data_IF_590328798522
#
_entry.id   IF_590328798522
#
_cell.length_a   1.000
_cell.length_b   1.000
_cell.length_c   1.000
_cell.angle_alpha   90.00
_cell.angle_beta   90.00
_cell.angle_gamma   90.00
#
_symmetry.space_group_name_H-M   'P 1'
#
loop_
_entity.id
_entity.type
_entity.pdbx_description
1 polymer ?
#
# COMPACT_ATOMS: atom_id res chain seq x y z
N UNK A 1 9.11 11.44 48.37
CA UNK A 1 9.72 10.45 47.29
C UNK A 1 9.33 11.34 46.28
N UNK A 2 10.23 11.51 45.09
CA UNK A 2 9.91 12.21 43.85
C UNK A 2 8.80 11.20 42.92
N UNK A 3 7.99 10.91 42.62
CA UNK A 3 7.39 10.80 41.22
C UNK A 3 8.38 10.68 40.07
N UNK A 4 9.20 9.21 40.02
CA UNK A 4 9.82 9.38 38.54
C UNK A 4 8.76 8.73 37.62
N UNK A 5 9.05 10.29 36.26
CA UNK A 5 8.42 9.90 35.74
C UNK A 5 9.22 10.05 34.03
N UNK A 6 8.71 8.62 33.60
CA UNK A 6 9.70 8.50 32.17
C UNK A 6 8.66 8.91 30.80
N UNK A 7 9.24 8.66 29.82
CA UNK A 7 8.82 9.14 28.61
C UNK A 7 8.45 8.15 27.75
N UNK A 8 7.54 7.48 27.38
CA UNK A 8 6.99 6.34 26.32
C UNK A 8 7.89 6.37 25.38
N UNK A 9 8.28 5.16 24.77
CA UNK A 9 9.07 5.20 23.86
C UNK A 9 8.29 5.18 22.13
N UNK A 10 6.45 5.02 22.48
CA UNK A 10 5.75 4.55 21.32
C UNK A 10 5.03 6.25 20.93
N UNK A 11 4.42 7.01 22.12
CA UNK A 11 3.77 7.80 21.96
C UNK A 11 4.13 9.60 22.62
N UNK A 12 5.87 8.96 22.98
CA UNK A 12 6.55 10.38 23.64
C UNK A 12 6.01 10.95 24.71
N UNK A 13 5.10 10.62 25.21
CA UNK A 13 4.10 11.27 26.36
C UNK A 13 4.66 10.85 27.70
N UNK A 14 4.62 11.93 28.68
CA UNK A 14 5.25 11.24 30.30
C UNK A 14 4.29 10.43 30.31
N UNK A 15 4.59 9.23 31.24
CA UNK A 15 4.08 8.55 32.35
C UNK A 15 4.89 8.53 33.42
N UNK A 16 3.94 7.90 34.79
CA UNK A 16 3.96 7.09 35.67
C UNK A 16 4.22 5.68 35.89
N UNK A 17 5.90 5.01 35.73
CA UNK A 17 5.69 3.78 34.80
C UNK A 17 5.39 2.72 36.57
N UNK A 18 4.82 2.04 36.50
CA UNK A 18 4.62 0.65 37.29
C UNK A 18 5.89 1.01 38.78
N UNK A 19 5.42 0.93 39.69
CA UNK A 19 7.00 0.57 40.73
C UNK A 19 7.42 -0.54 40.55
N UNK A 20 6.71 -1.99 40.41
CA UNK A 20 7.32 -2.85 40.45
C UNK A 20 8.26 -3.31 39.04
N UNK A 21 8.15 -2.51 38.34
CA UNK A 21 8.82 -2.42 37.05
C UNK A 21 9.55 -1.48 36.45
N UNK A 22 9.74 -0.24 37.46
CA UNK A 22 9.59 1.19 37.29
C UNK A 22 11.01 0.72 36.46
N UNK A 23 12.19 -0.14 36.75
CA UNK A 23 13.20 -0.07 35.90
C UNK A 23 13.41 -0.18 34.84
N UNK A 24 12.46 -1.19 34.04
CA UNK A 24 12.45 -1.68 33.46
C UNK A 24 11.58 -1.35 32.16
N UNK A 25 10.31 -0.54 32.66
CA UNK A 25 9.17 -0.36 31.84
C UNK A 25 9.81 0.67 30.74
N UNK A 26 9.81 0.65 29.71
CA UNK A 26 10.06 1.33 28.61
C UNK A 26 8.83 2.34 27.66
N UNK A 27 7.36 1.65 27.99
CA UNK A 27 6.28 2.53 27.70
C UNK A 27 5.21 2.16 28.82
N UNK A 28 4.33 3.28 28.06
CA UNK A 28 3.00 3.63 29.35
C UNK A 28 2.39 2.45 28.90
N UNK A 29 0.92 2.62 29.53
CA UNK A 29 0.28 1.40 29.70
C UNK A 29 -0.77 1.80 29.14
N UNK A 30 -1.01 2.79 27.67
CA UNK A 30 -1.83 3.30 26.97
C UNK A 30 -2.07 1.76 26.34
N UNK A 31 -3.00 1.66 25.77
CA UNK A 31 -3.43 0.71 24.96
C UNK A 31 -2.85 0.59 23.61
N UNK A 32 -3.07 1.66 22.69
CA UNK A 32 -2.00 1.86 21.82
C UNK A 32 -0.89 1.35 21.66
N UNK A 33 -0.03 2.09 22.82
CA UNK A 33 1.24 1.51 22.69
C UNK A 33 1.17 0.06 23.40
N UNK A 34 0.51 -0.41 24.30
CA UNK A 34 0.44 -1.78 24.46
C UNK A 34 1.15 -2.70 23.13
N UNK A 35 -0.30 -2.12 22.22
CA UNK A 35 -0.51 -2.66 21.36
C UNK A 35 1.06 -2.56 20.35
N UNK A 36 1.67 -1.91 20.07
CA UNK A 36 2.58 -1.74 19.68
C UNK A 36 3.78 -2.72 19.53
N UNK A 37 4.35 -2.40 21.13
CA UNK A 37 4.74 -2.56 22.13
C UNK A 37 5.17 -4.66 22.01
N UNK A 38 3.56 -5.20 21.78
CA UNK A 38 2.97 -6.15 21.96
C UNK A 38 3.87 -7.20 20.16
N UNK A 39 3.08 -6.00 19.52
CA UNK A 39 3.98 -6.44 18.12
C UNK A 39 5.05 -6.64 17.59
N UNK A 40 6.02 -5.80 18.31
CA UNK A 40 7.30 -5.27 17.91
C UNK A 40 8.11 -6.59 18.69
N UNK A 41 7.60 -7.16 19.96
CA UNK A 41 8.04 -8.21 20.82
C UNK A 41 7.58 -9.43 19.91
N UNK A 42 6.48 -9.81 19.20
CA UNK A 42 6.10 -10.60 18.92
C UNK A 42 7.23 -10.92 17.60
N UNK A 43 7.46 -10.18 16.58
CA UNK A 43 8.25 -9.37 15.73
C UNK A 43 9.66 -10.07 15.90
N UNK A 44 9.85 -9.42 16.99
CA UNK A 44 11.62 -10.04 17.25
C UNK A 44 11.33 -11.41 17.36
N UNK A 45 10.28 -11.81 18.96
CA UNK A 45 10.36 -13.51 18.60
C UNK A 45 10.57 -14.16 17.23
N UNK A 46 9.67 -14.09 16.53
CA UNK A 46 9.50 -14.40 15.21
C UNK A 46 11.06 -14.57 14.27
N UNK A 47 11.62 -13.23 14.54
CA UNK A 47 13.19 -13.23 13.49
C UNK A 47 14.10 -14.05 14.80
N UNK A 48 13.82 -14.19 15.87
CA UNK A 48 14.52 -15.03 16.70
C UNK A 48 14.43 -16.64 16.26
N UNK A 49 13.15 -16.83 16.23
CA UNK A 49 12.07 -18.43 16.35
C UNK A 49 12.04 -18.35 14.59
N UNK A 50 12.99 -18.76 13.76
CA UNK A 50 12.14 -18.54 12.67
C UNK A 50 11.60 -20.33 12.43
N UNK A 51 10.34 -20.45 11.78
CA UNK A 51 9.80 -21.44 11.79
C UNK A 51 9.17 -22.34 13.43
N UNK A 52 9.08 -21.26 14.56
CA UNK A 52 8.34 -21.95 15.44
C UNK A 52 7.54 -22.25 15.25
N UNK A 53 6.67 -21.98 14.56
CA UNK A 53 5.02 -22.28 14.02
C UNK A 53 4.80 -23.75 12.86
N UNK A 54 5.98 -23.71 12.37
CA UNK A 54 6.35 -25.12 11.85
C UNK A 54 5.96 -26.62 12.30
N UNK A 55 5.71 -27.43 11.47
CA UNK A 55 5.21 -28.88 12.63
C UNK A 55 4.01 -28.76 13.70
N UNK A 56 3.65 -28.19 14.15
CA UNK A 56 2.49 -27.73 15.42
C UNK A 56 1.13 -28.37 14.98
N UNK A 57 0.82 -27.72 13.74
CA UNK A 57 -0.34 -28.51 13.04
C UNK A 57 -0.45 -29.97 13.21
N UNK A 58 0.77 -30.89 13.03
CA UNK A 58 0.53 -32.27 12.93
C UNK A 58 0.07 -32.90 14.38
N UNK A 59 1.20 -32.21 15.26
CA UNK A 59 0.69 -32.80 16.82
C UNK A 59 -0.47 -32.49 17.18
N UNK A 60 -1.26 -31.03 16.93
CA UNK A 60 -2.57 -31.20 17.16
C UNK A 60 -3.55 -31.78 16.66
N UNK A 61 -3.22 -32.43 15.24
CA UNK A 61 -4.29 -33.07 14.61
C UNK A 61 -4.14 -34.57 15.23
N UNK A 62 -3.06 -34.86 15.43
CA UNK A 62 -3.03 -36.10 16.04
C UNK A 62 -3.81 -36.27 17.18
N UNK A 63 -3.37 -35.21 18.21
CA UNK A 63 -4.19 -35.17 19.35
C UNK A 63 -5.41 -34.99 19.39
N UNK A 64 -5.96 -34.09 18.30
CA UNK A 64 -7.94 -34.26 18.21
C UNK A 64 -8.04 -35.36 17.80
N UNK A 65 -7.10 -36.42 17.07
CA UNK A 65 -7.82 -37.93 16.66
C UNK A 65 -7.97 -38.71 17.82
N UNK A 66 -6.95 -38.84 18.73
CA UNK A 66 -7.22 -39.22 20.32
C UNK A 66 -8.45 -38.29 20.92
N UNK A 67 -8.75 -37.16 20.72
CA UNK A 67 -9.84 -36.50 21.44
C UNK A 67 -11.12 -36.09 20.64
N UNK A 68 -11.55 -37.23 20.51
CA UNK A 68 -13.20 -37.19 19.69
C UNK A 68 -13.81 -36.28 20.73
N UNK A 69 -14.87 -35.30 19.43
CA UNK A 69 -15.53 -34.69 20.29
C UNK A 69 -15.01 -33.33 20.77
N UNK A 70 -13.93 -32.73 21.38
CA UNK A 70 -13.68 -32.23 22.25
C UNK A 70 -13.70 -30.64 21.35
N UNK A 71 -13.71 -30.43 20.51
CA UNK A 71 -13.68 -29.46 19.61
C UNK A 71 -15.37 -28.74 19.80
N UNK A 72 -16.52 -29.86 19.85
CA UNK A 72 -17.41 -29.46 19.85
C UNK A 72 -18.01 -29.12 21.62
N UNK A 73 -17.64 -30.04 22.62
CA UNK A 73 -17.43 -29.63 23.47
C UNK A 73 -16.70 -28.17 24.16
N UNK A 74 -15.79 -27.90 23.49
CA UNK A 74 -14.80 -26.55 23.43
C UNK A 74 -15.79 -25.01 22.92
N UNK A 75 -16.59 -25.87 21.48
CA UNK A 75 -17.21 -24.80 21.02
C UNK A 75 -18.28 -24.19 21.99
N UNK A 76 -18.92 -25.26 23.14
CA UNK A 76 -20.35 -25.51 23.46
C UNK A 76 -19.97 -24.44 24.76
N UNK A 77 -18.71 -24.61 24.96
CA UNK A 77 -18.65 -23.96 26.48
C UNK A 77 -17.88 -22.32 26.23
N UNK A 78 -17.64 -22.52 24.74
CA UNK A 78 -16.80 -21.01 24.56
C UNK A 78 -17.82 -20.20 23.26
N UNK A 79 -19.21 -19.91 23.66
CA UNK A 79 -19.68 -19.14 22.49
C UNK A 79 -19.30 -17.87 22.22
N UNK A 80 -18.53 -17.24 23.29
CA UNK A 80 -18.45 -16.10 22.59
C UNK A 80 -16.59 -15.16 22.10
N UNK A 81 -16.24 -16.85 22.18
CA UNK A 81 -14.95 -16.72 21.32
C UNK A 81 -15.50 -16.91 19.83
N UNK A 82 -16.45 -17.83 19.60
CA UNK A 82 -16.76 -18.29 18.57
C UNK A 82 -17.47 -17.05 17.69
N UNK A 83 -18.15 -16.26 18.35
CA UNK A 83 -19.30 -15.20 17.88
C UNK A 83 -18.14 -13.71 17.38
N UNK A 84 -17.10 -14.11 18.45
CA UNK A 84 -16.14 -13.02 17.88
C UNK A 84 -15.50 -13.46 16.89
N UNK A 85 -14.64 -14.45 17.05
CA UNK A 85 -14.37 -14.94 15.56
C UNK A 85 -15.08 -15.27 14.71
N UNK A 86 -16.16 -15.11 14.49
CA UNK A 86 -17.00 -14.79 13.06
C UNK A 86 -16.94 -14.00 12.73
N UNK A 87 -17.42 -12.26 13.74
CA UNK A 87 -17.70 -11.11 13.21
C UNK A 87 -16.27 -10.75 12.97
N UNK A 88 -14.46 -11.31 13.24
CA UNK A 88 -13.46 -11.25 12.68
C UNK A 88 -13.39 -11.31 11.40
N UNK A 89 -13.86 -12.82 11.46
CA UNK A 89 -13.58 -13.23 9.38
C UNK A 89 -14.63 -12.92 9.15
N UNK A 90 -15.89 -12.61 9.07
CA UNK A 90 -16.67 -11.57 8.05
C UNK A 90 -15.93 -10.18 7.79
N UNK A 91 -15.02 -9.60 8.81
CA UNK A 91 -14.34 -8.23 8.49
C UNK A 91 -13.47 -8.68 7.83
N UNK A 92 -12.71 -9.42 7.69
CA UNK A 92 -11.71 -9.86 6.95
C UNK A 92 -12.14 -10.17 5.70
N UNK A 93 -13.26 -10.79 5.31
CA UNK A 93 -13.66 -11.34 3.85
C UNK A 93 -14.34 -10.00 3.61
N UNK A 94 -14.98 -8.97 4.10
CA UNK A 94 -14.89 -7.84 3.37
C UNK A 94 -13.88 -6.90 3.03
N UNK A 95 -12.95 -6.54 4.14
CA UNK A 95 -11.57 -6.19 3.40
C UNK A 95 -11.24 -6.69 2.51
N UNK A 96 -11.01 -7.99 2.10
CA UNK A 96 -10.25 -8.75 0.88
C UNK A 96 -11.04 -8.47 0.10
N UNK A 97 -12.60 -8.36 -0.21
CA UNK A 97 -13.59 -8.03 -1.18
C UNK A 97 -13.48 -6.72 -1.91
N UNK A 98 -12.86 -5.66 -0.73
CA UNK A 98 -13.09 -4.27 -0.83
C UNK A 98 -11.73 -3.93 -1.71
N UNK A 99 -10.10 -4.95 -1.01
CA UNK A 99 -9.16 -4.66 -1.62
C UNK A 99 -9.26 -5.48 -3.20
N UNK A 100 -9.78 -6.13 -3.44
CA UNK A 100 -10.11 -7.30 -4.68
C UNK A 100 -10.74 -5.65 -5.62
N UNK A 101 -12.06 -5.43 -5.44
CA UNK A 101 -12.65 -4.15 -5.96
C UNK A 101 -11.79 -3.32 -6.50
N UNK A 102 -10.95 -2.86 -5.04
CA UNK A 102 -10.17 -1.62 -6.13
C UNK A 102 -9.28 -1.64 -6.43
N UNK A 103 -8.33 -3.16 -6.51
CA UNK A 103 -7.80 -3.33 -7.62
C UNK A 103 -7.99 -3.25 -9.24
N UNK A 104 -9.49 -3.97 -9.01
CA UNK A 104 -10.09 -4.01 -10.23
C UNK A 104 -10.53 -2.68 -10.35
N UNK A 105 -10.84 -1.79 -9.79
CA UNK A 105 -11.30 -0.26 -9.88
C UNK A 105 -9.83 0.30 -10.80
N UNK A 106 -8.98 -0.03 -10.32
CA UNK A 106 -7.18 1.05 -10.97
C UNK A 106 -7.05 0.02 -12.15
N UNK A 107 -7.27 -1.00 -11.94
CA UNK A 107 -6.89 -2.05 -13.23
C UNK A 107 -7.69 -1.35 -14.33
N UNK A 108 -9.22 -0.81 -14.45
CA UNK A 108 -10.16 -0.19 -15.26
C UNK A 108 -9.68 0.86 -15.44
N UNK A 109 -8.99 2.08 -14.68
CA UNK A 109 -8.78 3.29 -14.56
C UNK A 109 -7.13 3.38 -15.72
N UNK A 110 -6.36 2.54 -15.43
CA UNK A 110 -5.71 2.37 -16.32
C UNK A 110 -6.45 2.04 -17.70
N UNK A 111 -6.89 1.51 -18.29
CA UNK A 111 -7.61 0.96 -19.62
C UNK A 111 -7.74 2.11 -19.95
N UNK A 112 -9.03 2.99 -19.12
CA UNK A 112 -9.57 3.93 -19.46
C UNK A 112 -8.85 5.25 -20.03
N UNK A 113 -7.59 5.15 -19.24
CA UNK A 113 -6.68 6.16 -19.37
C UNK A 113 -5.78 6.46 -20.75
N UNK A 114 -4.80 4.60 -21.04
CA UNK A 114 -4.83 4.55 -22.06
C UNK A 114 -5.41 4.76 -23.38
N UNK A 115 -6.68 4.57 -23.25
CA UNK A 115 -8.00 4.43 -24.31
C UNK A 115 -8.20 6.22 -24.41
N UNK A 116 -7.61 6.91 -23.12
CA UNK A 116 -7.96 8.50 -23.59
C UNK A 116 -6.65 9.29 -24.16
N UNK A 117 -5.64 8.36 -23.97
CA UNK A 117 -4.29 8.42 -24.71
C UNK A 117 -4.28 8.31 -25.88
N UNK A 118 -5.18 7.71 -26.58
CA UNK A 118 -4.99 7.04 -28.23
C UNK A 118 -6.40 7.98 -28.61
N UNK A 119 -7.18 8.57 -27.55
CA UNK A 119 -8.19 9.55 -28.38
C UNK A 119 -7.38 11.02 -28.15
N UNK A 120 -6.31 11.39 -27.38
CA UNK A 120 -5.56 12.52 -27.71
C UNK A 120 -4.67 12.07 -29.40
N UNK A 121 -4.57 11.38 -29.60
CA UNK A 121 -3.94 11.00 -31.14
C UNK A 121 -5.11 10.98 -31.81
N UNK A 122 -5.49 11.88 -32.63
CA UNK A 122 -6.74 12.54 -32.74
C UNK A 122 -6.51 12.04 -34.52
N UNK A 123 -7.70 11.16 -35.17
CA UNK A 123 -8.22 11.23 -35.88
C UNK A 123 -7.61 12.35 -36.95
N UNK A 124 -7.81 13.48 -37.07
CA UNK A 124 -7.54 14.73 -37.56
C UNK A 124 -6.13 14.80 -37.66
N UNK A 125 -5.01 14.21 -36.30
CA UNK A 125 -3.50 14.63 -36.73
C UNK A 125 -3.08 13.19 -37.53
N UNK A 126 -3.70 12.22 -37.33
CA UNK A 126 -3.32 11.01 -38.47
C UNK A 126 -3.91 11.42 -39.88
N UNK A 127 -4.59 12.21 -40.29
CA UNK A 127 -5.32 12.94 -41.11
C UNK A 127 -4.55 14.15 -41.81
N UNK A 128 -3.98 15.18 -40.93
CA UNK A 128 -3.08 16.08 -40.89
C UNK A 128 -1.64 15.27 -41.70
N UNK A 129 -0.81 14.46 -40.78
CA UNK A 129 -0.21 13.82 -41.34
C UNK A 129 0.16 13.19 -42.37
N UNK A 130 -1.03 12.65 -43.31
CA UNK A 130 -1.30 12.03 -44.45
C UNK A 130 -1.47 13.41 -45.32
N UNK A 131 -2.15 13.97 -44.85
CA UNK A 131 -1.52 15.98 -45.89
C UNK A 131 -0.98 16.17 -45.88
N UNK A 132 -0.15 16.39 -44.74
CA UNK A 132 1.68 16.87 -44.56
C UNK A 132 2.08 16.38 -45.72
N UNK A 133 2.16 14.75 -45.55
CA UNK A 133 2.71 13.90 -46.58
C UNK A 133 2.71 14.00 -48.04
N UNK A 134 1.39 14.21 -48.06
CA UNK A 134 1.00 14.48 -49.70
C UNK A 134 1.01 15.92 -50.40
N UNK A 135 1.51 17.31 -49.13
CA UNK A 135 1.86 18.18 -50.08
C UNK A 135 2.90 18.28 -49.96
N UNK A 136 4.40 17.69 -49.20
CA UNK A 136 5.40 17.25 -49.39
C UNK A 136 5.36 17.08 -50.91
N UNK A 137 4.85 15.99 -50.96
CA UNK A 137 4.99 15.25 -52.50
C UNK A 137 4.51 15.70 -53.56
N UNK A 138 4.07 16.76 -53.26
CA UNK A 138 2.85 17.53 -54.56
C UNK A 138 3.62 19.20 -54.31
N UNK A 139 4.07 19.43 -53.38
CA UNK A 139 4.58 20.50 -53.07
C UNK A 139 5.92 20.31 -53.23
N UNK A 140 6.45 20.26 -54.31
CA UNK A 140 8.70 19.80 -54.36
C UNK A 140 8.63 21.34 -53.42
N UNK A 141 9.65 21.72 -52.48
CA UNK A 141 10.80 21.77 -52.09
C UNK A 141 10.57 23.44 -52.63
N UNK A 142 9.60 24.63 -51.50
CA UNK A 142 9.90 26.06 -51.99
C UNK A 142 11.28 26.14 -52.36
N UNK A 143 12.68 26.15 -52.78
CA UNK A 143 13.87 27.36 -52.79
C UNK A 143 13.51 28.52 -52.20
N UNK A 144 13.68 28.53 -50.91
CA UNK A 144 14.50 29.89 -50.41
C UNK A 144 15.73 30.25 -50.88
N UNK A 145 15.69 30.71 -51.92
CA UNK A 145 16.58 31.66 -52.83
C UNK A 145 17.37 32.71 -51.57
N UNK A 146 18.83 32.51 -51.96
CA UNK A 146 19.90 32.74 -51.03
C UNK A 146 19.97 34.29 -51.36
N UNK A 147 19.82 35.41 -49.68
CA UNK A 147 20.22 36.30 -49.83
C UNK A 147 20.11 37.66 -50.68
N UNK A 148 20.06 38.44 -50.31
CA UNK A 148 20.61 39.95 -50.63
C UNK A 148 20.62 41.20 -49.09
N UNK A 149 21.31 40.72 -48.42
CA UNK A 149 21.56 42.05 -47.49
C UNK A 149 22.75 42.70 -48.18
N UNK A 150 22.68 43.48 -48.78
CA UNK A 150 23.81 44.83 -48.56
C UNK A 150 23.45 45.94 -48.62
N UNK A 151 23.48 46.81 -47.57
CA UNK A 151 23.28 47.97 -47.26
C UNK A 151 24.61 48.85 -48.09
N UNK A 152 24.65 49.55 -48.73
CA UNK A 152 25.80 51.02 -48.84
C UNK A 152 24.81 51.85 -49.54
N UNK A 153 25.32 52.78 -48.32
CA UNK A 153 25.26 54.44 -47.97
C UNK A 153 26.14 55.32 -49.49
N UNK A 154 25.65 56.25 -50.57
CA UNK A 154 26.21 57.19 -50.80
C UNK A 154 24.80 58.05 -51.11
N UNK A 155 25.09 59.48 -50.62
CA UNK A 155 25.00 61.10 -50.36
C UNK A 155 23.94 61.43 -51.57
N UNK A 156 23.42 62.20 -50.62
CA UNK A 156 22.36 63.12 -50.57
C UNK A 156 22.96 64.43 -51.73
N UNK A 157 22.34 65.31 -52.56
CA UNK A 157 22.50 65.65 -53.66
C UNK A 157 23.16 66.52 -54.48
#
# INVERSE_FOLDING_TARGET
MSETKKRCVYCHKAYRPDPRTARFQKSCSAPTCRLQRKQEAQSMYLQKNPGYFRGRYGQVKVWLAAHPGYLRAYRASHPGHLVKKRLQDRRRRQQMKAARADIQVTMLRRKVWALKELRGADIQDTIRRRLDGLLTVLGGESRADIQVQSAFSVATP
#
